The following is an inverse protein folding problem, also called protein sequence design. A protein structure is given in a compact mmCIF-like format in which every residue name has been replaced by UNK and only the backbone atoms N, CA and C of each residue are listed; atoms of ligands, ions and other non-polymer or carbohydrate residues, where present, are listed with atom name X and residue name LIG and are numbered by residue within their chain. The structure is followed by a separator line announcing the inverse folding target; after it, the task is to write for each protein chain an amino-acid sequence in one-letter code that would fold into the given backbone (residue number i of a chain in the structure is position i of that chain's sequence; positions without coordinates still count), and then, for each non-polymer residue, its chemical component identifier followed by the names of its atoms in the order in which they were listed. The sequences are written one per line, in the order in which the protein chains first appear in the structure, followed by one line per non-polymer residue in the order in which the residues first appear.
data_IF_005077516216
#
_entry.id   IF_005077516216
#
_cell.length_a   1.000
_cell.length_b   1.000
_cell.length_c   1.000
_cell.angle_alpha   90.00
_cell.angle_beta   90.00
_cell.angle_gamma   90.00
#
_symmetry.space_group_name_H-M   'P 1'
#
loop_
_entity.id
_entity.type
_entity.pdbx_description
1 polymer ?
#
# COMPACT_ATOMS: atom_id res chain seq x y z
N UNK A 1 45.58 -6.08 33.99
CA UNK A 1 45.29 -4.99 33.27
C UNK A 1 44.82 -5.44 31.77
N UNK A 2 45.38 -6.30 31.25
CA UNK A 2 45.33 -6.85 29.66
C UNK A 2 44.02 -7.37 29.75
N UNK A 3 43.31 -8.44 30.60
CA UNK A 3 42.29 -9.35 30.57
C UNK A 3 40.96 -8.36 31.14
N UNK A 4 41.00 -7.54 31.26
CA UNK A 4 39.43 -6.48 32.03
C UNK A 4 39.92 -5.80 29.91
N UNK A 5 40.84 -5.23 30.06
CA UNK A 5 40.48 -4.47 28.87
C UNK A 5 39.67 -5.20 27.23
N UNK A 6 40.31 -6.25 27.53
CA UNK A 6 39.64 -7.42 26.58
C UNK A 6 38.05 -8.10 26.97
N UNK A 7 37.85 -8.34 28.05
CA UNK A 7 36.38 -7.93 28.26
C UNK A 7 35.67 -7.38 28.26
N UNK A 8 36.01 -5.59 28.30
CA UNK A 8 35.01 -4.36 28.29
C UNK A 8 35.30 -4.21 26.87
N UNK A 9 36.08 -4.83 25.93
CA UNK A 9 36.02 -4.90 24.37
C UNK A 9 34.47 -5.73 23.63
N UNK A 10 34.89 -7.11 24.67
CA UNK A 10 33.79 -7.58 23.77
C UNK A 10 32.54 -7.64 24.20
N UNK A 11 32.25 -6.65 25.21
CA UNK A 11 30.82 -6.12 26.22
C UNK A 11 30.04 -5.53 25.18
N UNK A 12 31.19 -4.25 24.87
CA UNK A 12 30.95 -2.88 23.88
C UNK A 12 30.60 -3.84 22.71
N UNK A 13 31.23 -4.17 22.08
CA UNK A 13 31.18 -5.58 20.70
C UNK A 13 29.36 -5.48 20.76
N UNK A 14 28.85 -6.10 22.10
CA UNK A 14 27.89 -7.05 21.89
C UNK A 14 26.81 -6.09 21.79
N UNK A 15 27.33 -4.61 22.62
CA UNK A 15 26.05 -4.30 23.00
C UNK A 15 25.65 -2.89 21.90
N UNK A 16 26.46 -2.57 21.10
CA UNK A 16 26.69 -2.13 19.70
C UNK A 16 25.93 -2.99 18.84
N UNK A 17 26.19 -4.51 18.86
CA UNK A 17 25.90 -4.80 17.34
C UNK A 17 24.19 -5.76 18.07
N UNK A 18 24.01 -5.44 19.58
CA UNK A 18 22.35 -5.43 19.98
C UNK A 18 21.53 -4.19 19.29
N UNK A 19 22.30 -2.65 19.31
CA UNK A 19 21.83 -1.75 18.90
C UNK A 19 22.07 -1.72 17.41
N UNK A 20 22.74 -2.65 16.78
CA UNK A 20 22.50 -1.87 15.44
C UNK A 20 21.75 -2.99 14.51
N UNK A 21 21.08 -4.02 15.58
CA UNK A 21 20.28 -5.18 14.72
C UNK A 21 18.50 -4.24 14.50
N UNK A 22 18.45 -4.17 15.44
CA UNK A 22 16.85 -3.43 15.20
C UNK A 22 16.91 -2.18 14.70
N UNK A 23 17.77 -1.44 14.61
CA UNK A 23 18.12 -0.09 13.63
C UNK A 23 18.18 -0.86 11.97
N UNK A 24 19.01 -2.03 11.36
CA UNK A 24 18.97 -2.79 10.27
C UNK A 24 17.82 -2.91 10.10
N UNK A 25 16.87 -3.92 11.04
CA UNK A 25 15.75 -4.20 10.28
C UNK A 25 14.54 -3.39 10.19
N UNK A 26 14.74 -2.46 10.83
CA UNK A 26 13.46 -1.19 10.81
C UNK A 26 13.84 -0.05 10.23
N UNK A 27 15.10 0.24 9.36
CA UNK A 27 15.58 1.22 8.97
C UNK A 27 14.99 1.54 7.55
N UNK A 28 13.95 2.68 7.08
CA UNK A 28 13.40 2.47 5.65
C UNK A 28 14.77 2.85 4.98
N UNK A 29 13.70 2.89 3.62
CA UNK A 29 14.46 2.98 2.46
C UNK A 29 14.66 4.92 2.36
N UNK A 30 15.81 5.51 1.53
CA UNK A 30 15.90 7.20 1.26
C UNK A 30 15.29 7.25 -0.06
N UNK A 31 14.35 8.65 0.09
CA UNK A 31 13.67 9.41 -0.77
C UNK A 31 13.91 10.68 -0.12
N UNK A 32 14.23 11.34 -1.55
CA UNK A 32 14.17 12.85 -1.37
C UNK A 32 13.20 13.24 -1.07
N UNK A 33 13.07 15.06 -0.60
CA UNK A 33 11.76 15.70 -0.93
C UNK A 33 11.07 15.81 -1.73
N UNK A 34 11.48 16.07 -3.21
CA UNK A 34 10.96 15.93 -4.10
C UNK A 34 10.20 14.89 -4.59
N UNK A 35 10.35 13.20 -4.19
CA UNK A 35 9.45 11.88 -4.18
C UNK A 35 9.24 12.03 -3.37
N UNK A 36 8.86 12.20 -2.23
CA UNK A 36 7.58 12.15 -0.81
C UNK A 36 6.91 13.58 -0.82
N UNK A 37 7.13 14.76 -1.51
CA UNK A 37 6.64 15.84 -1.61
C UNK A 37 4.92 15.54 -2.37
N UNK A 38 4.90 14.90 -3.33
CA UNK A 38 3.15 14.72 -3.95
C UNK A 38 2.41 13.87 -2.78
N UNK A 39 2.82 13.02 -2.26
CA UNK A 39 2.02 12.41 -1.12
C UNK A 39 2.00 12.76 0.48
N UNK A 40 2.84 13.92 0.55
CA UNK A 40 2.77 14.93 2.07
C UNK A 40 1.69 15.46 2.02
N UNK A 41 0.99 15.51 3.32
CA UNK A 41 -0.13 16.49 3.72
C UNK A 41 -1.37 15.89 2.99
N UNK A 42 -1.40 15.13 1.88
CA UNK A 42 -3.07 14.68 1.15
C UNK A 42 -3.76 13.47 1.77
N UNK A 43 -4.72 13.69 1.11
CA UNK A 43 -6.30 12.82 1.36
C UNK A 43 -6.43 12.19 -0.03
N UNK A 44 -6.32 10.59 0.61
CA UNK A 44 -6.14 9.65 -1.04
C UNK A 44 -7.60 9.13 -0.85
N UNK A 45 -8.43 9.24 -1.52
CA UNK A 45 -10.07 8.24 -1.62
C UNK A 45 -9.10 6.75 -2.03
N UNK A 46 -9.42 6.06 -0.68
CA UNK A 46 -9.67 4.39 -0.97
C UNK A 46 -10.63 4.10 -1.49
N UNK A 47 -9.94 3.18 -2.65
CA UNK A 47 -10.70 2.62 -3.91
C UNK A 47 -11.33 3.70 -4.68
N UNK A 48 -10.75 4.50 -4.87
CA UNK A 48 -11.40 6.15 -5.32
C UNK A 48 -12.79 6.35 -3.97
N UNK A 49 -13.57 7.28 -4.80
CA UNK A 49 -14.06 8.55 -4.18
C UNK A 49 -15.88 7.39 -4.45
N UNK A 50 -15.79 5.92 -3.60
CA UNK A 50 -17.06 5.47 -3.79
C UNK A 50 -18.02 5.57 -2.66
N UNK A 51 -19.18 5.14 -3.05
CA UNK A 51 -20.69 5.59 -1.91
C UNK A 51 -20.37 4.44 -0.92
N UNK A 52 -21.51 4.60 0.08
CA UNK A 52 -21.42 4.22 0.99
C UNK A 52 -22.72 3.00 1.28
N UNK A 53 -23.46 3.66 -0.10
CA UNK A 53 -24.85 2.84 -0.60
C UNK A 53 -24.45 2.00 -1.65
N UNK A 54 -23.05 2.09 -2.12
CA UNK A 54 -22.67 0.84 -2.84
C UNK A 54 -23.19 1.54 -4.65
N UNK A 55 -23.92 2.37 -4.87
CA UNK A 55 -24.90 3.37 -6.07
C UNK A 55 -22.86 3.88 -6.88
N UNK A 56 -22.30 4.09 -6.07
CA UNK A 56 -20.68 3.80 -6.78
C UNK A 56 -19.91 3.27 -6.30
N UNK A 57 -19.67 1.89 -6.77
CA UNK A 57 -18.62 0.96 -6.38
C UNK A 57 -17.44 1.31 -6.22
N UNK A 58 -16.59 0.63 -5.07
CA UNK A 58 -15.46 0.82 -5.12
C UNK A 58 -14.37 -0.04 -6.24
N UNK A 59 -13.28 0.42 -6.29
CA UNK A 59 -12.52 0.24 -7.31
C UNK A 59 -12.93 0.29 -8.63
N UNK A 60 -13.78 1.10 -9.18
CA UNK A 60 -15.01 1.48 -10.37
C UNK A 60 -14.42 2.58 -11.09
N UNK A 61 -14.59 2.71 -12.35
CA UNK A 61 -13.90 3.61 -13.25
C UNK A 61 -14.21 4.80 -12.88
N UNK A 62 -15.79 4.48 -12.19
CA UNK A 62 -16.42 6.40 -12.11
C UNK A 62 -15.74 6.75 -10.77
N UNK A 63 -15.88 5.95 -9.60
CA UNK A 63 -15.20 5.97 -8.36
C UNK A 63 -13.56 7.09 -8.52
N UNK A 64 -12.86 6.14 -9.33
CA UNK A 64 -11.70 7.09 -9.62
C UNK A 64 -11.96 8.38 -10.32
N UNK A 65 -13.09 8.79 -11.60
CA UNK A 65 -13.56 10.12 -12.09
C UNK A 65 -13.76 10.45 -11.11
N UNK A 66 -14.59 10.38 -10.24
CA UNK A 66 -15.06 11.10 -9.21
C UNK A 66 -13.98 11.72 -8.14
N UNK A 67 -13.05 11.40 -8.01
CA UNK A 67 -11.98 11.28 -7.32
C UNK A 67 -11.09 12.56 -7.87
N UNK A 68 -10.69 11.96 -9.18
CA UNK A 68 -9.94 12.94 -10.07
C UNK A 68 -10.28 13.89 -9.82
N UNK A 69 -11.74 14.07 -9.95
CA UNK A 69 -12.26 15.58 -10.81
C UNK A 69 -12.41 16.30 -9.09
N UNK A 70 -12.82 15.52 -7.92
CA UNK A 70 -12.71 16.09 -6.77
C UNK A 70 -11.02 16.73 -6.54
N UNK A 71 -10.10 16.13 -7.30
CA UNK A 71 -8.82 16.39 -6.84
C UNK A 71 -7.87 15.70 -5.75
N UNK A 72 -8.66 14.90 -5.10
CA UNK A 72 -7.77 13.83 -4.42
C UNK A 72 -6.75 12.98 -4.81
N UNK A 73 -5.89 12.82 -3.84
CA UNK A 73 -5.04 11.34 -4.45
C UNK A 73 -6.24 10.39 -4.09
N UNK A 74 -5.58 9.44 -4.98
CA UNK A 74 -6.52 8.18 -5.21
C UNK A 74 -5.62 6.45 -4.81
N UNK A 75 -6.03 5.58 -3.73
CA UNK A 75 -5.51 4.84 -3.61
C UNK A 75 -6.48 3.62 -4.23
N UNK A 76 -5.86 2.36 -4.85
CA UNK A 76 -6.49 1.39 -5.37
C UNK A 76 -5.26 -0.16 -5.57
N UNK A 77 -6.38 -0.92 -5.81
CA UNK A 77 -5.95 -2.38 -5.44
C UNK A 77 -5.40 -3.38 -7.06
N UNK A 78 -4.43 -3.29 -7.45
CA UNK A 78 -4.16 -4.24 -8.27
C UNK A 78 -3.64 -5.71 -8.42
N UNK A 79 -4.48 -6.69 -8.92
CA UNK A 79 -4.33 -7.76 -8.90
C UNK A 79 -4.21 -8.66 -10.48
N UNK A 80 -4.08 -9.87 -10.83
CA UNK A 80 -4.18 -10.44 -12.10
C UNK A 80 -5.10 -11.25 -12.77
N UNK A 81 -5.59 -11.13 -13.52
CA UNK A 81 -7.10 -12.14 -14.41
C UNK A 81 -5.51 -13.49 -14.52
N UNK A 82 -7.09 -14.35 -14.93
CA UNK A 82 -6.11 -15.84 -15.34
C UNK A 82 -5.24 -15.93 -16.57
N UNK A 83 -5.85 -14.73 -17.74
CA UNK A 83 -5.20 -14.82 -18.88
C UNK A 83 -4.28 -13.44 -18.32
N UNK A 84 -3.30 -12.80 -17.29
CA UNK A 84 -2.39 -12.29 -17.12
C UNK A 84 -2.53 -10.79 -16.96
N UNK A 85 -3.97 -10.32 -17.75
CA UNK A 85 -4.06 -8.62 -17.57
C UNK A 85 -4.35 -8.21 -16.04
N UNK A 86 -3.41 -6.99 -15.94
CA UNK A 86 -3.75 -6.35 -14.26
C UNK A 86 -4.92 -5.72 -14.48
N UNK A 87 -5.82 -6.21 -13.82
CA UNK A 87 -7.31 -5.73 -13.36
C UNK A 87 -7.26 -4.82 -11.74
N UNK A 88 -8.22 -3.66 -11.48
CA UNK A 88 -8.22 -3.33 -10.02
C UNK A 88 -9.40 -4.01 -9.96
N UNK A 89 -9.19 -3.90 -8.37
CA UNK A 89 -9.95 -5.17 -7.75
C UNK A 89 -9.68 -5.47 -6.18
N UNK A 90 -10.29 -5.38 -5.06
CA UNK A 90 -9.77 -5.79 -4.28
C UNK A 90 -9.37 -6.80 -3.63
N UNK A 91 -10.66 -7.71 -3.50
CA UNK A 91 -10.82 -9.08 -2.24
C UNK A 91 -10.10 -9.91 -3.92
N UNK A 92 -9.85 -11.53 -2.88
CA UNK A 92 -9.42 -12.71 -3.96
C UNK A 92 -10.31 -13.17 -4.47
N UNK A 93 -11.65 -13.12 -3.79
CA UNK A 93 -12.58 -13.46 -4.67
C UNK A 93 -13.96 -12.81 -4.97
N UNK A 94 -14.69 -12.85 -6.08
CA UNK A 94 -16.31 -12.32 -6.23
C UNK A 94 -16.85 -11.99 -5.54
N UNK A 95 -17.09 -12.49 -4.38
CA UNK A 95 -18.46 -13.23 -3.62
C UNK A 95 -19.03 -11.87 -3.51
N UNK A 96 -18.25 -10.73 -2.62
CA UNK A 96 -18.89 -9.63 -1.97
C UNK A 96 -18.97 -8.73 -2.78
N UNK A 97 -18.51 -8.40 -3.95
CA UNK A 97 -18.61 -7.17 -4.78
C UNK A 97 -19.56 -7.45 -5.98
N UNK A 98 -19.28 -8.73 -6.59
CA UNK A 98 -19.81 -9.31 -7.70
C UNK A 98 -21.02 -10.19 -7.84
N UNK A 99 -20.99 -10.58 -6.45
CA UNK A 99 -22.05 -12.12 -6.00
C UNK A 99 -21.46 -13.24 -6.87
N UNK A 100 -20.42 -13.73 -7.35
CA UNK A 100 -20.26 -14.75 -8.02
C UNK A 100 -18.96 -15.51 -6.83
N UNK A 101 -19.66 -16.61 -6.82
CA UNK A 101 -18.26 -17.81 -6.41
C UNK A 101 -17.47 -18.16 -7.23
N UNK A 102 -16.20 -17.30 -7.23
CA UNK A 102 -15.39 -17.47 -8.08
C UNK A 102 -14.00 -16.70 -7.30
N UNK A 103 -12.79 -17.08 -7.95
CA UNK A 103 -11.14 -16.71 -7.92
C UNK A 103 -10.70 -15.21 -8.80
N UNK A 104 -10.92 -13.88 -8.76
CA UNK A 104 -10.42 -13.17 -9.77
C UNK A 104 -9.13 -13.80 -10.51
N UNK A 105 -8.19 -14.64 -9.68
CA UNK A 105 -6.77 -15.02 -11.11
C UNK A 105 -7.41 -16.47 -11.88
N UNK A 106 -8.47 -17.33 -11.54
CA UNK A 106 -8.97 -18.11 -12.03
C UNK A 106 -10.36 -17.78 -13.02
N UNK A 107 -10.48 -16.26 -13.25
CA UNK A 107 -11.06 -15.83 -14.50
C UNK A 107 -10.63 -14.79 -15.42
N UNK A 108 -10.64 -15.28 -17.17
CA UNK A 108 -10.09 -14.63 -18.03
C UNK A 108 -10.72 -13.26 -18.06
N UNK A 109 -9.89 -12.11 -18.73
CA UNK A 109 -10.19 -10.65 -18.55
C UNK A 109 -11.97 -10.10 -18.50
N UNK A 110 -12.45 -11.16 -20.32
CA UNK A 110 -13.08 -10.87 -20.29
C UNK A 110 -14.36 -11.43 -19.60
N UNK A 111 -14.39 -12.33 -18.95
CA UNK A 111 -15.19 -12.76 -17.69
C UNK A 111 -15.00 -11.94 -16.86
N UNK A 112 -14.20 -11.61 -16.25
CA UNK A 112 -14.50 -10.52 -15.55
C UNK A 112 -15.43 -9.55 -15.52
N UNK A 113 -15.02 -8.68 -16.84
CA UNK A 113 -15.48 -7.34 -17.02
C UNK A 113 -16.82 -7.29 -17.54
N UNK A 114 -17.17 -8.83 -17.70
CA UNK A 114 -19.13 -9.24 -17.68
C UNK A 114 -19.89 -8.94 -16.68
N UNK A 115 -18.73 -8.73 -15.29
CA UNK A 115 -19.13 -8.93 -14.60
C UNK A 115 -20.05 -7.46 -13.89
N UNK A 116 -20.74 -7.26 -13.28
CA UNK A 116 -21.55 -6.16 -12.84
C UNK A 116 -20.76 -5.97 -11.37
N UNK A 117 -20.39 -4.12 -10.99
CA UNK A 117 -19.87 -4.31 -9.23
C UNK A 117 -21.58 -3.99 -8.80
N UNK A 118 -21.54 -4.59 -7.27
CA UNK A 118 -22.45 -4.23 -6.24
C UNK A 118 -23.47 -3.98 -7.33
N UNK A 119 -24.19 -4.89 -8.31
CA UNK A 119 -25.65 -4.82 -9.23
C UNK A 119 -25.74 -3.98 -10.47
N UNK A 120 -24.35 -3.08 -10.02
CA UNK A 120 -24.18 -1.72 -11.32
C UNK A 120 -23.86 -2.09 -12.55
N UNK A 121 -24.02 -0.67 -13.51
CA UNK A 121 -23.39 -1.40 -14.47
C UNK A 121 -21.90 -0.74 -14.90
N UNK A 122 -21.48 -0.36 -13.09
CA UNK A 122 -20.18 -0.09 -13.39
C UNK A 122 -19.30 -1.94 -13.45
N UNK A 123 -18.22 -1.96 -13.76
CA UNK A 123 -17.57 -3.31 -14.49
C UNK A 123 -16.30 -3.60 -13.77
N UNK A 124 -15.38 -4.48 -13.61
CA UNK A 124 -13.99 -4.89 -13.76
C UNK A 124 -13.19 -3.80 -14.00
N UNK A 125 -12.05 -2.99 -13.85
CA UNK A 125 -11.45 -2.31 -14.97
C UNK A 125 -9.97 -2.98 -14.94
N UNK A 126 -9.46 -2.56 -16.46
CA UNK A 126 -8.13 -2.74 -16.44
C UNK A 126 -7.61 -1.39 -15.79
N UNK A 127 -6.19 -2.35 -14.90
CA UNK A 127 -5.13 -0.84 -14.60
C UNK A 127 -5.07 0.15 -15.86
N UNK A 128 -4.92 -0.03 -16.73
CA UNK A 128 -4.95 0.89 -18.11
C UNK A 128 -5.70 1.63 -18.24
N UNK A 129 -6.73 1.54 -18.07
CA UNK A 129 -8.10 2.25 -17.91
C UNK A 129 -8.22 3.27 -17.07
N UNK A 130 -8.12 2.81 -15.72
CA UNK A 130 -7.97 3.44 -14.46
C UNK A 130 -7.25 4.24 -14.94
N UNK A 131 -6.05 4.34 -15.08
CA UNK A 131 -4.87 5.42 -15.66
C UNK A 131 -4.87 6.41 -16.14
N UNK A 132 -5.59 5.67 -17.28
CA UNK A 132 -6.61 6.92 -18.70
C UNK A 132 -7.37 7.68 -17.81
N UNK A 133 -8.20 7.17 -16.97
CA UNK A 133 -9.26 7.80 -16.38
C UNK A 133 -8.81 8.83 -15.77
N UNK A 134 -7.30 8.93 -14.32
CA UNK A 134 -7.30 9.60 -13.81
C UNK A 134 -6.19 10.61 -14.43
N UNK A 135 -5.54 9.99 -15.59
CA UNK A 135 -4.24 11.15 -16.23
C UNK A 135 -3.88 12.13 -15.31
N UNK A 136 -2.85 11.75 -14.48
CA UNK A 136 -2.24 12.71 -13.69
C UNK A 136 -2.83 13.50 -12.32
N UNK A 137 -4.42 13.59 -12.29
CA UNK A 137 -5.00 14.14 -11.63
C UNK A 137 -4.97 14.45 -10.41
N UNK A 138 -4.48 13.35 -10.09
CA UNK A 138 -3.83 13.30 -8.42
C UNK A 138 -2.83 12.36 -8.40
N UNK A 139 -1.81 12.28 -7.07
CA UNK A 139 -1.14 11.12 -6.91
C UNK A 139 -2.20 9.96 -6.58
N UNK A 140 -0.88 8.80 -7.34
CA UNK A 140 -1.52 7.61 -6.68
C UNK A 140 -1.16 6.60 -5.38
N UNK A 141 -1.42 6.13 -4.87
CA UNK A 141 -1.08 5.35 -4.04
C UNK A 141 -1.39 3.63 -4.98
N UNK A 142 -0.76 2.22 -5.49
CA UNK A 142 -1.20 1.20 -5.94
C UNK A 142 -0.98 0.34 -5.03
N UNK A 143 -1.92 -0.31 -4.35
CA UNK A 143 -1.19 -1.56 -3.51
C UNK A 143 -1.22 -2.76 -4.53
N UNK A 144 -0.18 -3.47 -4.46
CA UNK A 144 -0.24 -4.55 -4.84
C UNK A 144 -0.56 -5.71 -4.41
N UNK A 145 -1.64 -6.16 -4.68
CA UNK A 145 -2.34 -7.74 -3.66
C UNK A 145 -1.11 -8.84 -3.98
N UNK A 146 -1.26 -9.68 -2.80
CA UNK A 146 -0.59 -10.72 -2.64
C UNK A 146 -1.70 -11.84 -3.26
N UNK A 147 -0.70 -12.31 -4.22
CA UNK A 147 -1.41 -14.03 -4.88
C UNK A 147 -0.39 -14.92 -5.47
N UNK A 148 -0.71 -15.69 -6.27
CA UNK A 148 -0.09 -16.80 -6.96
C UNK A 148 1.06 -16.19 -8.28
N UNK A 149 1.04 -15.34 -8.82
CA UNK A 149 1.48 -14.98 -9.46
C UNK A 149 2.22 -13.55 -9.41
N UNK A 150 3.16 -12.95 -8.05
CA UNK A 150 3.23 -12.25 -7.37
C UNK A 150 4.30 -11.30 -7.89
N UNK A 151 4.95 -12.42 -8.66
CA UNK A 151 6.22 -11.82 -10.04
C UNK A 151 5.92 -10.97 -11.27
N UNK A 152 4.79 -11.75 -11.84
CA UNK A 152 4.23 -11.18 -12.60
C UNK A 152 3.39 -9.82 -12.42
N UNK A 153 2.82 -9.71 -11.55
CA UNK A 153 2.22 -8.70 -11.09
C UNK A 153 3.07 -7.45 -11.18
N UNK A 154 4.44 -7.86 -10.54
CA UNK A 154 5.02 -6.56 -10.46
C UNK A 154 5.78 -6.02 -11.75
N UNK A 155 6.03 -7.01 -12.85
CA UNK A 155 6.67 -6.96 -13.63
C UNK A 155 5.66 -5.72 -14.58
N UNK A 156 4.01 -6.40 -14.34
CA UNK A 156 3.24 -6.17 -15.92
C UNK A 156 2.66 -5.03 -14.79
N UNK A 157 2.49 -4.76 -13.82
CA UNK A 157 2.25 -2.82 -13.18
C UNK A 157 3.54 -2.16 -13.65
N UNK A 158 4.47 -2.50 -13.32
CA UNK A 158 5.67 -1.55 -13.41
C UNK A 158 5.52 -1.25 -14.92
N UNK A 159 6.04 -2.10 -15.79
CA UNK A 159 5.65 -1.70 -17.02
C UNK A 159 4.43 -0.68 -17.29
N UNK A 160 3.02 -0.83 -17.08
CA UNK A 160 2.17 0.45 -17.24
C UNK A 160 2.31 1.60 -16.22
N UNK A 161 2.84 1.62 -15.02
CA UNK A 161 3.40 3.21 -14.58
C UNK A 161 4.64 3.57 -15.12
N UNK A 162 5.36 2.90 -15.72
CA UNK A 162 6.53 3.32 -16.75
C UNK A 162 6.19 4.32 -17.50
N UNK A 163 5.09 4.15 -18.55
CA UNK A 163 4.36 5.11 -19.46
C UNK A 163 3.51 6.17 -18.78
N UNK A 164 3.41 6.12 -17.13
CA UNK A 164 2.43 6.81 -16.96
C UNK A 164 2.88 8.03 -16.49
N UNK A 165 2.11 9.17 -16.54
CA UNK A 165 2.72 10.80 -16.35
C UNK A 165 2.47 11.77 -15.03
N UNK A 166 1.92 10.58 -14.17
CA UNK A 166 1.00 11.38 -12.81
C UNK A 166 2.30 10.80 -11.68
N UNK A 167 1.86 11.42 -11.07
CA UNK A 167 2.73 10.82 -9.24
C UNK A 167 2.35 9.45 -8.83
N UNK A 168 2.90 8.82 -8.66
CA UNK A 168 2.87 7.14 -8.32
C UNK A 168 3.53 6.82 -7.26
N UNK A 169 3.13 5.97 -6.04
CA UNK A 169 3.41 4.86 -5.20
C UNK A 169 3.18 3.98 -5.12
N UNK A 170 3.71 3.01 -4.91
CA UNK A 170 3.49 1.20 -4.63
C UNK A 170 3.66 1.13 -3.24
N UNK A 171 2.52 0.42 -2.88
CA UNK A 171 2.34 -0.69 -1.29
C UNK A 171 1.88 -1.85 -1.55
N UNK A 172 2.18 -2.61 -0.57
CA UNK A 172 1.82 -4.21 -0.04
C UNK A 172 2.07 -4.40 1.00
N UNK A 173 0.96 -5.47 1.80
CA UNK A 173 1.58 -6.37 2.72
C UNK A 173 2.12 -6.72 2.82
N UNK A 174 2.97 -7.51 1.24
CA UNK A 174 3.46 -8.66 1.10
C UNK A 174 5.18 -8.18 1.08
N UNK A 175 5.85 -7.97 1.84
CA UNK A 175 7.52 -7.12 1.97
C UNK A 175 8.08 -7.95 0.85
N UNK A 176 8.02 -8.91 0.33
CA UNK A 176 8.79 -9.40 -0.68
C UNK A 176 8.15 -8.96 -2.06
N UNK A 177 7.06 -8.73 -2.17
CA UNK A 177 6.82 -7.47 -3.25
C UNK A 177 7.53 -6.42 -3.60
N UNK A 178 7.41 -6.08 -2.30
CA UNK A 178 8.20 -4.25 -2.24
C UNK A 178 9.24 -4.74 -2.31
N UNK A 179 10.12 -5.66 -1.95
CA UNK A 179 11.76 -6.06 -2.28
C UNK A 179 11.54 -5.99 -3.64
N UNK A 180 10.82 -6.65 -4.62
CA UNK A 180 10.97 -6.61 -5.63
C UNK A 180 11.36 -5.24 -6.42
N UNK A 181 10.11 -4.16 -5.96
CA UNK A 181 10.41 -3.13 -6.10
C UNK A 181 11.46 -1.96 -5.54
N UNK A 182 11.74 -2.37 -4.80
CA UNK A 182 13.14 -1.85 -4.29
C UNK A 182 14.60 -2.09 -5.64
N UNK A 183 14.67 -3.09 -6.22
CA UNK A 183 15.75 -3.54 -6.94
C UNK A 183 15.37 -3.14 -8.31
N UNK A 184 14.30 -3.51 -9.11
CA UNK A 184 13.86 -3.44 -10.09
C UNK A 184 13.04 -1.86 -10.68
N UNK A 185 12.23 -1.07 -9.85
CA UNK A 185 11.84 0.36 -9.67
C UNK A 185 12.06 1.26 -8.80
N UNK A 186 13.64 1.58 -9.03
CA UNK A 186 14.06 2.23 -8.07
C UNK A 186 13.63 4.04 -7.97
N UNK A 187 13.24 4.03 -9.05
CA UNK A 187 12.49 5.52 -9.29
C UNK A 187 11.24 5.78 -8.58
N UNK A 188 10.26 4.41 -8.12
CA UNK A 188 8.63 4.28 -7.32
C UNK A 188 9.10 4.66 -5.87
N UNK A 189 8.19 5.57 -4.91
CA UNK A 189 8.36 5.82 -4.21
C UNK A 189 7.53 4.29 -3.48
N UNK A 190 7.80 3.53 -2.50
CA UNK A 190 7.74 2.28 -2.00
C UNK A 190 6.93 2.55 -0.79
N UNK A 191 5.58 1.28 -0.17
CA UNK A 191 5.69 1.48 0.90
C UNK A 191 5.43 0.35 1.30
N UNK A 192 5.25 -0.03 3.04
CA UNK A 192 4.86 -1.17 3.76
C UNK A 192 3.65 -0.90 4.58
N UNK A 193 2.41 -1.48 4.08
CA UNK A 193 1.39 -1.40 4.26
C UNK A 193 1.05 -2.53 5.37
N UNK A 194 0.69 -2.01 6.49
CA UNK A 194 0.66 -3.49 8.19
C UNK A 194 -0.57 -2.76 9.03
N UNK A 195 -0.92 -3.76 9.84
CA UNK A 195 -1.92 -3.66 10.80
C UNK A 195 -1.58 -4.00 11.76
N UNK A 196 -2.04 -4.16 12.88
CA UNK A 196 -1.85 -4.96 14.39
C UNK A 196 -1.99 -6.08 13.72
N UNK A 197 -1.16 -7.09 14.37
CA UNK A 197 -1.14 -8.58 14.60
C UNK A 197 -2.77 -9.19 14.73
N UNK A 198 -3.57 -8.74 16.00
CA UNK A 198 -4.81 -9.32 15.75
C UNK A 198 -6.16 -8.97 14.69
N UNK A 199 -5.49 -8.38 13.41
CA UNK A 199 -5.91 -7.89 12.47
C UNK A 199 -5.73 -8.44 11.23
N UNK A 200 -5.13 -9.51 11.31
CA UNK A 200 -4.65 -10.50 10.51
C UNK A 200 -5.48 -11.98 10.31
N UNK A 201 -6.13 -12.00 11.08
CA UNK A 201 -7.58 -13.22 11.36
C UNK A 201 -7.29 -14.08 10.98
N UNK A 202 -6.07 -14.69 10.87
CA UNK A 202 -5.73 -15.97 10.53
C UNK A 202 -5.18 -15.81 9.10
N UNK A 203 -5.09 -15.08 8.28
CA UNK A 203 -4.57 -14.53 6.74
C UNK A 203 -2.97 -15.55 6.94
N UNK A 204 -2.70 -15.39 7.91
CA UNK A 204 -1.06 -15.43 8.15
C UNK A 204 -1.17 -16.30 9.52
N UNK A 205 -0.28 -17.11 9.54
CA UNK A 205 0.51 -17.51 11.42
C UNK A 205 0.73 -15.98 12.55
N UNK A 206 0.35 -16.72 13.86
CA UNK A 206 0.24 -15.36 14.39
C UNK A 206 2.06 -14.83 14.83
N UNK A 207 3.45 -15.74 14.69
CA UNK A 207 4.19 -15.49 14.55
C UNK A 207 4.65 -14.47 12.97
N UNK A 208 3.65 -14.64 11.90
CA UNK A 208 3.96 -13.62 10.81
C UNK A 208 3.01 -12.87 10.89
N UNK A 209 2.21 -12.70 12.38
CA UNK A 209 1.14 -11.72 12.19
C UNK A 209 2.23 -10.78 12.78
N UNK A 210 2.83 -11.09 13.71
CA UNK A 210 3.67 -10.49 14.70
C UNK A 210 4.83 -9.56 13.85
N UNK A 211 5.20 -10.31 13.20
CA UNK A 211 6.50 -9.82 12.07
C UNK A 211 6.16 -8.57 11.47
N UNK A 212 5.03 -9.07 10.43
CA UNK A 212 4.46 -8.20 9.32
C UNK A 212 3.72 -7.05 10.25
N UNK A 213 3.30 -7.03 11.30
CA UNK A 213 2.29 -5.91 11.80
C UNK A 213 3.37 -4.75 12.77
N UNK A 214 4.60 -5.44 12.97
CA UNK A 214 5.50 -4.71 13.70
C UNK A 214 6.64 -4.27 12.63
N UNK A 215 6.06 -4.23 11.13
CA UNK A 215 7.57 -4.02 9.79
C UNK A 215 8.54 -4.52 9.97
N UNK A 216 9.33 -5.38 10.76
CA UNK A 216 10.31 -6.35 10.94
C UNK A 216 10.84 -6.85 9.57
N UNK A 217 10.61 -7.07 8.65
CA UNK A 217 10.74 -7.02 7.32
C UNK A 217 11.16 -6.17 6.21
N UNK A 218 11.28 -4.83 6.90
CA UNK A 218 11.90 -3.66 6.35
C UNK A 218 13.09 -3.51 5.99
N UNK A 219 13.77 -4.81 6.01
CA UNK A 219 15.23 -4.38 5.54
C UNK A 219 15.51 -5.29 4.35
N UNK A 220 14.10 -6.03 3.87
CA UNK A 220 14.17 -6.19 2.97
C UNK A 220 13.40 -4.73 1.74
N UNK A 221 12.55 -4.68 2.00
CA UNK A 221 11.14 -3.36 1.17
C UNK A 221 12.17 -2.26 1.16
N UNK A 222 12.37 -1.79 2.86
CA UNK A 222 12.59 -0.56 2.46
C UNK A 222 12.35 0.37 2.21
N UNK A 223 11.03 0.69 2.82
CA UNK A 223 9.95 1.19 2.50
C UNK A 223 10.33 2.76 2.82
N UNK A 224 9.68 3.49 2.11
CA UNK A 224 10.10 5.19 1.99
C UNK A 224 8.77 5.71 3.30
N UNK A 225 7.56 5.07 2.92
CA UNK A 225 6.52 5.23 3.88
C UNK A 225 6.29 3.62 4.11
N UNK A 226 5.14 3.72 5.77
CA UNK A 226 4.47 3.12 6.29
C UNK A 226 3.34 3.87 6.52
N UNK A 227 2.24 3.30 5.34
CA UNK A 227 0.92 2.48 5.72
C UNK A 227 0.36 1.80 6.62
N UNK A 228 0.15 2.37 7.92
CA UNK A 228 -0.60 1.23 8.75
C UNK A 228 -2.13 1.83 9.26
N UNK A 229 -2.36 1.06 9.92
CA UNK A 229 -4.26 0.88 10.29
C UNK A 229 -4.09 1.73 11.26
N UNK A 230 -5.17 2.86 11.17
CA UNK A 230 -5.89 3.84 12.25
C UNK A 230 -5.70 3.00 13.52
N UNK A 231 -5.06 3.96 14.27
CA UNK A 231 -5.13 2.90 16.18
C UNK A 231 -3.63 3.16 16.50
N UNK A 232 -3.39 2.39 17.48
CA UNK A 232 -1.43 2.74 18.18
C UNK A 232 -0.75 1.92 17.26
N UNK A 233 -0.25 2.59 17.03
CA UNK A 233 1.31 1.99 16.40
C UNK A 233 2.09 1.23 17.74
N UNK A 234 2.96 0.22 16.86
CA UNK A 234 3.70 -0.31 17.89
C UNK A 234 5.25 -0.19 17.81
N UNK A 235 5.99 0.01 19.02
CA UNK A 235 7.33 0.57 18.76
C UNK A 235 7.75 0.70 18.03
N UNK A 236 8.17 -0.48 17.17
CA UNK A 236 9.13 -0.91 16.09
C UNK A 236 8.63 -0.21 14.85
N UNK A 237 7.21 0.18 14.49
CA UNK A 237 6.86 1.17 13.23
C UNK A 237 6.51 2.47 13.81
N UNK A 238 6.48 3.13 15.02
CA UNK A 238 6.89 4.28 15.14
C UNK A 238 8.37 4.81 14.72
N UNK A 239 9.72 3.56 15.38
CA UNK A 239 10.93 3.96 15.11
C UNK A 239 11.50 3.85 13.61
N UNK A 240 10.34 3.01 12.77
CA UNK A 240 10.92 3.34 11.66
C UNK A 240 10.35 4.69 10.57
N UNK A 241 9.25 5.50 11.27
CA UNK A 241 8.69 6.64 10.95
C UNK A 241 9.67 7.53 11.62
N UNK A 242 10.25 7.68 12.87
CA UNK A 242 11.25 8.42 13.57
C UNK A 242 13.03 8.54 12.71
N UNK A 243 13.22 7.18 11.68
CA UNK A 243 14.14 6.79 10.95
C UNK A 243 13.87 7.53 9.45
N UNK A 244 12.34 8.42 9.48
CA UNK A 244 12.26 8.91 8.26
C UNK A 244 11.28 8.14 7.41
N UNK A 245 10.52 7.46 7.50
CA UNK A 245 9.51 6.83 6.93
C UNK A 245 8.51 8.09 6.89
N UNK A 246 7.74 8.03 5.61
CA UNK A 246 6.35 9.07 5.81
C UNK A 246 5.51 7.69 6.51
N UNK A 247 4.53 8.64 6.82
CA UNK A 247 3.10 7.95 7.94
C UNK A 247 1.89 8.03 7.59
N UNK A 248 1.79 7.32 6.71
CA UNK A 248 0.41 7.31 5.73
C UNK A 248 -0.54 6.44 6.96
N UNK A 249 -2.06 6.68 7.44
CA UNK A 249 -3.11 5.82 8.00
C UNK A 249 -4.00 5.41 7.08
N UNK A 250 -4.72 4.89 7.18
CA UNK A 250 -5.71 3.80 6.48
C UNK A 250 -6.61 2.90 7.56
N UNK A 251 -7.92 2.65 7.19
CA UNK A 251 -8.39 3.65 6.68
C UNK A 251 -9.70 4.93 7.43
N UNK A 252 -9.41 5.99 7.26
CA UNK A 252 -10.04 6.76 7.97
C UNK A 252 -11.28 7.47 7.88
N UNK A 253 -12.24 7.41 8.87
CA UNK A 253 -13.65 8.03 8.68
C UNK A 253 -13.91 9.23 9.02
N UNK A 254 -12.97 9.56 9.13
CA UNK A 254 -13.20 11.13 9.95
C UNK A 254 -11.60 12.01 9.95
N UNK A 255 -11.66 13.41 10.02
CA UNK A 255 -10.59 14.31 9.79
C UNK A 255 -9.96 14.07 10.83
N UNK A 256 -9.98 14.48 12.12
CA UNK A 256 -9.09 14.07 13.58
C UNK A 256 -7.37 13.41 12.71
N UNK A 257 -8.03 12.31 12.05
CA UNK A 257 -7.13 11.56 11.50
C UNK A 257 -5.94 11.80 10.87
N UNK A 258 -6.26 12.88 10.20
CA UNK A 258 -4.83 13.71 9.54
C UNK A 258 -3.46 13.99 10.86
N UNK A 259 -4.21 14.60 12.06
CA UNK A 259 -2.99 14.90 12.97
C UNK A 259 -2.26 13.98 12.73
N UNK A 260 -0.66 14.87 12.73
CA UNK A 260 0.71 13.46 13.01
C UNK A 260 0.50 13.05 12.14
N UNK A 261 -0.13 12.93 10.90
CA UNK A 261 0.18 12.04 9.86
C UNK A 261 1.11 12.66 8.89
N UNK A 262 1.51 11.94 7.70
CA UNK A 262 1.84 12.97 6.26
C UNK A 262 0.45 12.22 5.29
N UNK A 263 0.26 11.69 5.43
CA UNK A 263 -0.95 10.95 3.97
C UNK A 263 -1.92 10.45 4.72
N UNK A 264 -3.30 10.10 4.53
CA UNK A 264 -4.66 9.40 5.07
C UNK A 264 -5.15 8.98 3.69
N UNK A 265 -5.05 7.85 3.96
CA UNK A 265 -6.50 7.06 2.61
C UNK A 265 -7.90 6.80 3.70
N UNK A 266 -8.61 7.87 3.01
CA UNK A 266 -10.16 7.87 3.64
C UNK A 266 -11.17 7.34 3.10
N UNK A 267 -12.63 7.15 3.54
CA UNK A 267 -13.60 6.75 3.10
C UNK A 267 -14.87 7.42 3.37
N UNK A 268 -16.32 7.67 2.78
CA UNK A 268 -17.17 7.62 3.40
C UNK A 268 -17.31 9.41 4.46
N UNK A 269 -15.98 9.86 3.83
CA UNK A 269 -16.54 11.58 4.42
C UNK A 269 -15.61 12.21 2.97
N UNK A 270 -16.09 14.29 3.34
CA UNK A 270 -15.10 14.40 2.78
C UNK A 270 -14.11 15.40 2.85
N UNK A 271 -13.04 14.98 2.97
CA UNK A 271 -11.29 16.05 4.02
C UNK A 271 -11.32 16.99 2.92
N UNK A 272 -10.41 18.15 3.60
CA UNK A 272 -9.73 18.62 2.42
C UNK A 272 -8.73 18.08 1.66
N UNK A 273 -8.35 18.46 0.73
CA UNK A 273 -7.38 17.83 -0.43
C UNK A 273 -6.03 17.76 0.40
N UNK A 274 -5.71 18.96 1.22
CA UNK A 274 -4.58 18.88 1.51
C UNK A 274 -4.74 19.30 2.84
N UNK A 275 -3.95 18.65 4.00
CA UNK A 275 -3.57 19.33 5.32
C UNK A 275 -2.18 19.54 5.89
N UNK A 276 -1.64 20.30 6.59
CA UNK A 276 -0.34 20.63 6.95
C UNK A 276 -0.06 19.70 8.24
#
# INVERSE_FOLDING_TARGET
MKKCLSENKGKIGLIAAAAALPLFLLAPGRATKRQKAPFMGRNFAHRGLHSRDMSVPENSLEAFRLAAKAGYGIELDVQLSKDGQVVVFHDDTLDRVCGVHARVDEKSYDELRALGLCGTNNRIPLFSEVLDVINGRGPLIVEMKNGRRNLELCRKTYALLSDYRGEVCVESFNPMIMGWFRFHAKDLVRGQLAQPPKNYKGEVSKPAAFILGNCLMNFISRPQFIAYRIGRRPFPVRLSMALGAMNIGWTSHEPKNEKGRDGVIFEFYKPQLSYK
#
